data_IF_484449121933
#
_entry.id   IF_484449121933
#
_cell.length_a   1.000
_cell.length_b   1.000
_cell.length_c   1.000
_cell.angle_alpha   90.00
_cell.angle_beta   90.00
_cell.angle_gamma   90.00
#
_symmetry.space_group_name_H-M   'P 1'
#
loop_
_entity.id
_entity.type
_entity.pdbx_description
1 polymer ?
#
# COMPACT_ATOMS: atom_id res chain seq x y z
N UNK A 1 36.26 -8.85 -6.64
CA UNK A 1 34.68 -9.84 -6.46
C UNK A 1 33.85 -9.10 -5.45
N UNK A 2 33.11 -7.62 -5.78
CA UNK A 2 32.56 -6.81 -4.96
C UNK A 2 31.59 -7.65 -4.43
N UNK A 3 31.00 -7.60 -3.22
CA UNK A 3 30.24 -8.54 -2.90
C UNK A 3 29.21 -7.72 -2.81
N UNK A 4 27.92 -7.16 -3.68
CA UNK A 4 26.83 -6.40 -3.79
C UNK A 4 25.86 -6.58 -2.96
N UNK A 5 25.61 -5.94 -1.85
CA UNK A 5 25.26 -5.86 -0.88
C UNK A 5 23.66 -5.91 -1.46
N UNK A 6 22.77 -7.14 -1.69
CA UNK A 6 21.83 -7.28 -2.09
C UNK A 6 20.73 -7.45 -0.44
N UNK A 7 19.90 -6.36 -0.58
CA UNK A 7 18.91 -6.20 0.37
C UNK A 7 17.95 -8.03 0.82
N UNK A 8 18.28 -8.93 1.46
CA UNK A 8 17.34 -10.12 1.94
C UNK A 8 15.88 -9.44 1.71
N UNK A 9 15.72 -10.14 0.31
CA UNK A 9 14.21 -9.81 -0.08
C UNK A 9 13.26 -10.38 1.52
N UNK A 10 13.12 -9.39 2.41
CA UNK A 10 12.24 -9.93 3.75
C UNK A 10 10.77 -10.34 2.75
N UNK A 11 10.08 -10.81 4.01
CA UNK A 11 8.44 -10.85 3.85
C UNK A 11 7.81 -9.71 3.34
N UNK A 12 7.03 -9.83 2.45
CA UNK A 12 5.92 -8.85 2.42
C UNK A 12 4.70 -8.96 3.11
N UNK A 13 4.17 -8.15 3.41
CA UNK A 13 3.14 -7.90 4.08
C UNK A 13 1.81 -6.78 2.92
N UNK A 14 0.99 -7.95 2.49
CA UNK A 14 -0.06 -7.16 1.64
C UNK A 14 -1.42 -7.04 2.46
N UNK A 15 -1.81 -6.11 3.14
CA UNK A 15 -2.94 -5.33 3.91
C UNK A 15 -3.57 -4.69 2.84
N UNK A 16 -5.06 -4.96 2.98
CA UNK A 16 -6.17 -4.60 2.55
C UNK A 16 -8.03 -5.62 2.89
N UNK A 17 -8.67 -5.04 2.04
CA UNK A 17 -10.06 -5.75 1.93
C UNK A 17 -9.98 -7.30 0.74
N UNK A 18 -11.29 -8.00 0.11
CA UNK A 18 -11.42 -8.84 -0.76
C UNK A 18 -10.65 -8.40 -2.21
N UNK A 19 -10.21 -7.38 -2.73
CA UNK A 19 -8.93 -6.99 -3.49
C UNK A 19 -7.74 -7.74 -3.26
N UNK A 20 -7.06 -7.28 -2.14
CA UNK A 20 -5.83 -8.02 -1.67
C UNK A 20 -6.05 -9.30 -1.39
N UNK A 21 -7.21 -9.71 -0.54
CA UNK A 21 -7.43 -11.09 -0.09
C UNK A 21 -7.61 -11.88 -1.37
N UNK A 22 -8.18 -12.26 -2.33
CA UNK A 22 -8.55 -12.64 -4.02
C UNK A 22 -7.50 -12.71 -4.57
N UNK A 23 -6.04 -12.26 -4.68
CA UNK A 23 -4.67 -12.28 -5.34
C UNK A 23 -4.59 -13.30 -5.12
N UNK A 24 -3.85 -13.92 -5.97
CA UNK A 24 -2.79 -15.36 -5.93
C UNK A 24 -2.03 -14.93 -6.24
N UNK A 25 -1.07 -14.53 -4.84
CA UNK A 25 0.01 -13.67 -4.80
C UNK A 25 1.12 -14.53 -5.19
N UNK A 26 0.98 -15.76 -4.92
CA UNK A 26 2.38 -17.07 -5.05
C UNK A 26 2.52 -16.48 -6.56
N UNK A 27 1.87 -16.97 -7.48
CA UNK A 27 2.05 -16.79 -8.84
C UNK A 27 2.03 -15.40 -9.24
N UNK A 28 1.44 -13.99 -9.04
CA UNK A 28 1.61 -12.66 -9.43
C UNK A 28 3.07 -12.37 -8.78
N UNK A 29 3.44 -12.85 -7.78
CA UNK A 29 4.63 -11.89 -7.07
C UNK A 29 5.94 -13.40 -7.18
N UNK A 30 6.16 -13.76 -7.89
CA UNK A 30 7.00 -15.14 -8.44
C UNK A 30 8.89 -14.17 -7.30
N UNK A 31 8.97 -14.42 -6.30
CA UNK A 31 9.94 -15.24 -5.55
C UNK A 31 10.00 -13.71 -4.41
N UNK A 32 8.78 -13.34 -4.26
CA UNK A 32 8.28 -13.25 -2.62
C UNK A 32 7.87 -13.83 -1.89
N UNK A 33 8.18 -13.12 -0.90
CA UNK A 33 7.18 -13.67 0.17
C UNK A 33 6.47 -13.16 1.07
N UNK A 34 4.73 -13.44 0.82
CA UNK A 34 3.76 -12.82 0.83
C UNK A 34 3.21 -13.48 1.62
N UNK A 35 3.14 -12.26 3.31
CA UNK A 35 1.89 -12.64 4.29
C UNK A 35 0.65 -11.84 3.04
N UNK A 36 -0.64 -12.21 2.99
CA UNK A 36 -1.88 -11.65 2.83
C UNK A 36 -2.58 -11.49 4.10
N UNK A 37 -2.93 -10.81 4.23
CA UNK A 37 -3.56 -9.94 5.43
C UNK A 37 -4.79 -9.03 4.76
N UNK A 38 -5.23 -9.45 3.47
CA UNK A 38 -6.40 -9.24 2.67
C UNK A 38 -7.59 -9.74 3.39
N UNK A 39 -8.79 -9.28 3.91
CA UNK A 39 -10.00 -9.53 4.19
C UNK A 39 -11.03 -9.16 3.89
N UNK A 40 -12.36 -9.70 3.11
CA UNK A 40 -13.16 -9.38 2.63
C UNK A 40 -14.27 -8.33 3.17
N UNK A 41 -14.31 -7.58 2.91
CA UNK A 41 -15.71 -6.96 3.32
C UNK A 41 -14.88 -5.75 4.38
N UNK A 42 -13.23 -5.76 4.80
CA UNK A 42 -12.94 -4.83 5.99
C UNK A 42 -13.13 -3.47 5.27
N UNK A 43 -13.40 -2.63 6.05
CA UNK A 43 -13.71 -1.29 6.15
C UNK A 43 -12.03 -0.40 6.23
N UNK A 44 -11.71 0.79 6.91
CA UNK A 44 -10.57 1.50 6.88
C UNK A 44 -11.09 1.09 8.35
N UNK A 45 -11.99 1.20 8.97
CA UNK A 45 -12.00 0.99 10.64
C UNK A 45 -11.72 -0.12 10.87
N UNK A 46 -11.91 -1.18 10.13
CA UNK A 46 -11.37 -3.11 10.47
C UNK A 46 -10.28 -3.38 10.72
N UNK A 47 -9.87 -2.51 9.22
CA UNK A 47 -8.02 -2.78 9.17
C UNK A 47 -7.29 -2.04 10.05
N UNK A 48 -7.95 -0.99 10.85
CA UNK A 48 -7.04 -0.02 11.82
C UNK A 48 -7.10 -1.15 12.97
N UNK A 49 -8.46 -1.24 13.31
CA UNK A 49 -8.19 -2.20 14.32
C UNK A 49 -7.34 -3.31 14.59
N UNK A 50 -7.55 -4.28 13.54
CA UNK A 50 -6.51 -5.14 13.51
C UNK A 50 -4.64 -5.03 12.71
N UNK A 51 -4.67 -4.03 13.21
CA UNK A 51 -3.21 -3.65 12.49
C UNK A 51 -1.97 -3.89 13.26
N UNK A 52 -2.38 -4.60 14.73
CA UNK A 52 -1.51 -5.08 16.00
C UNK A 52 -1.51 -6.62 15.35
N UNK A 53 -2.15 -6.58 14.24
CA UNK A 53 -1.53 -8.52 13.63
C UNK A 53 -0.58 -8.14 12.58
N UNK A 54 -0.80 -7.31 11.36
CA UNK A 54 -0.01 -6.82 10.72
C UNK A 54 2.05 -6.27 11.83
N UNK A 55 1.74 -5.35 12.27
CA UNK A 55 3.15 -4.92 13.32
C UNK A 55 3.71 -5.99 14.07
N UNK A 56 3.06 -7.07 14.59
CA UNK A 56 3.80 -8.41 14.93
C UNK A 56 4.64 -9.09 14.36
N UNK A 57 4.06 -9.29 13.03
CA UNK A 57 5.00 -9.80 11.92
C UNK A 57 6.29 -9.05 11.94
N UNK A 58 6.51 -7.90 11.67
CA UNK A 58 7.44 -7.18 11.58
C UNK A 58 8.82 -7.92 10.54
N UNK A 59 7.55 -7.59 9.38
CA UNK A 59 7.56 -7.82 7.72
C UNK A 59 8.48 -6.86 7.30
N UNK A 60 9.59 -7.06 5.95
CA UNK A 60 10.72 -6.09 5.81
C UNK A 60 9.70 -4.89 4.79
N UNK A 61 8.62 -5.43 4.35
CA UNK A 61 7.88 -4.85 3.51
C UNK A 61 6.20 -4.32 3.63
N UNK A 62 5.58 -3.48 3.63
CA UNK A 62 4.00 -3.64 3.82
C UNK A 62 3.59 -2.57 2.79
N UNK A 63 2.44 -3.42 2.27
CA UNK A 63 1.90 -2.62 1.28
C UNK A 63 0.36 -2.57 1.25
N UNK A 64 -0.33 -1.29 1.37
CA UNK A 64 -1.62 -1.08 1.82
C UNK A 64 -2.62 -0.39 1.35
N UNK A 65 -3.68 -1.22 1.01
CA UNK A 65 -4.54 -0.66 -0.19
C UNK A 65 -5.85 -1.09 0.62
N UNK A 66 -6.65 -0.22 1.26
CA UNK A 66 -7.99 -0.09 1.50
C UNK A 66 -8.88 1.13 1.27
N UNK A 67 -9.79 0.77 1.52
CA UNK A 67 -10.65 1.90 1.62
C UNK A 67 -12.26 2.22 0.79
N UNK A 68 -12.62 1.06 -0.57
CA UNK A 68 -13.58 1.09 -1.01
C UNK A 68 -14.67 0.47 -0.57
N UNK A 69 -14.21 -0.16 0.59
CA UNK A 69 -15.82 -0.59 1.12
C UNK A 69 -16.11 0.36 2.07
N UNK A 70 -15.49 1.29 2.32
CA UNK A 70 -15.77 2.77 3.21
C UNK A 70 -16.61 3.35 2.42
N UNK A 71 -16.57 3.35 0.98
CA UNK A 71 -17.52 4.32 0.25
C UNK A 71 -18.76 3.64 0.22
N UNK A 72 -18.66 2.26 -0.23
CA UNK A 72 -20.09 1.66 0.24
C UNK A 72 -20.87 1.48 1.45
N UNK A 73 -20.57 1.76 2.11
CA UNK A 73 -20.99 2.51 3.68
C UNK A 73 -21.03 4.01 3.58
N UNK A 74 -21.31 4.51 2.38
CA UNK A 74 -21.46 6.03 2.73
C UNK A 74 -20.48 6.86 4.10
N UNK A 75 -19.45 6.21 4.50
CA UNK A 75 -18.33 6.83 4.86
C UNK A 75 -17.93 7.95 3.88
N UNK A 76 -17.52 9.13 4.87
CA UNK A 76 -17.26 10.57 3.79
C UNK A 76 -15.32 10.08 3.92
N UNK A 77 -15.41 10.90 2.62
CA UNK A 77 -13.24 11.23 2.55
C UNK A 77 -12.74 11.26 3.16
N UNK A 78 -13.21 11.84 4.08
CA UNK A 78 -12.32 12.71 5.50
C UNK A 78 -11.97 11.48 6.36
N UNK A 79 -13.47 10.69 6.54
CA UNK A 79 -13.36 9.68 7.11
C UNK A 79 -11.86 8.52 6.83
N UNK A 80 -12.30 8.38 5.89
CA UNK A 80 -11.11 7.31 5.43
C UNK A 80 -9.81 7.56 5.28
N UNK A 81 -9.57 8.96 4.78
CA UNK A 81 -8.26 9.32 4.99
C UNK A 81 -7.59 9.78 6.01
N UNK A 82 -8.52 10.06 7.17
CA UNK A 82 -7.59 10.06 8.48
C UNK A 82 -7.62 8.64 9.37
N UNK A 83 -8.61 8.11 8.96
CA UNK A 83 -8.40 6.25 9.21
C UNK A 83 -6.85 5.74 8.20
N UNK A 84 -6.49 5.83 7.34
CA UNK A 84 -5.68 5.62 6.31
C UNK A 84 -4.29 6.38 6.87
N UNK A 85 -3.99 7.97 7.43
CA UNK A 85 -2.94 8.44 7.75
C UNK A 85 -3.16 7.69 9.88
N UNK A 86 -3.78 7.42 10.17
CA UNK A 86 -3.72 7.21 11.49
C UNK A 86 -2.64 5.57 11.37
N UNK A 87 -3.26 4.70 10.22
CA UNK A 87 -2.27 3.29 10.20
C UNK A 87 -1.09 3.82 9.67
N UNK A 88 -1.04 4.35 8.65
CA UNK A 88 0.49 4.88 8.13
C UNK A 88 1.53 5.84 9.20
N UNK A 89 0.77 6.28 10.40
CA UNK A 89 1.81 6.84 11.18
C UNK A 89 1.67 5.66 12.52
N UNK A 90 0.70 5.00 12.90
CA UNK A 90 1.17 3.86 13.11
C UNK A 90 2.19 2.85 12.93
N UNK A 91 2.03 2.49 11.57
CA UNK A 91 2.77 1.04 11.13
C UNK A 91 4.59 2.22 11.06
N UNK A 92 4.55 3.31 10.79
CA UNK A 92 5.75 3.95 10.74
C UNK A 92 6.43 4.20 12.27
N UNK A 93 5.64 4.21 13.62
CA UNK A 93 6.32 4.02 14.74
C UNK A 93 6.40 2.10 15.45
N UNK A 94 5.53 2.05 14.82
CA UNK A 94 6.13 0.99 15.59
C UNK A 94 6.87 -0.13 14.56
N UNK A 95 7.18 -0.01 13.27
CA UNK A 95 8.32 -0.83 12.41
C UNK A 95 8.83 0.36 12.04
N UNK A 96 9.56 0.88 12.50
CA UNK A 96 10.60 2.00 12.08
C UNK A 96 11.44 1.77 10.97
N UNK A 97 11.83 0.79 10.90
CA UNK A 97 12.75 -0.40 9.29
C UNK A 97 12.14 -0.93 8.50
N UNK A 98 10.58 -0.93 9.14
CA UNK A 98 9.71 -1.50 7.56
C UNK A 98 9.21 -0.41 6.44
N UNK A 99 9.57 -0.81 4.71
CA UNK A 99 9.44 0.09 4.20
C UNK A 99 7.87 -0.20 3.95
N UNK A 100 7.44 1.27 3.90
CA UNK A 100 5.97 0.70 3.46
C UNK A 100 5.24 1.59 2.65
N UNK A 101 5.11 0.62 1.54
CA UNK A 101 3.78 1.20 0.31
C UNK A 101 2.46 1.74 0.52
N UNK A 102 2.04 2.91 0.53
CA UNK A 102 0.97 3.21 0.66
C UNK A 102 0.06 2.84 -1.07
N UNK A 103 -0.99 2.20 -1.25
CA UNK A 103 -1.77 2.36 -2.56
C UNK A 103 -2.67 2.75 -2.94
N UNK A 104 -2.91 3.74 -4.28
CA UNK A 104 -4.31 4.44 -3.80
C UNK A 104 -5.45 3.71 -3.96
N UNK A 105 -6.81 3.88 -3.45
CA UNK A 105 -8.15 3.15 -3.66
C UNK A 105 -8.14 2.69 -4.97
N UNK A 106 -8.60 1.89 -5.25
CA UNK A 106 -8.46 1.39 -6.91
C UNK A 106 -10.01 2.01 -6.91
N UNK A 107 -10.10 2.61 -8.80
CA UNK A 107 -11.01 2.91 -9.67
C UNK A 107 -12.42 1.96 -9.18
N UNK A 108 -13.61 2.22 -9.25
CA UNK A 108 -15.30 1.35 -9.15
C UNK A 108 -15.77 1.63 -10.09
N UNK A 109 -17.34 1.37 -9.96
CA UNK A 109 -18.36 2.09 -10.43
C UNK A 109 -18.19 3.88 -10.82
N UNK A 110 -18.41 4.16 -12.06
CA UNK A 110 -18.02 6.01 -11.72
C UNK A 110 -18.54 6.82 -11.36
N UNK A 111 -19.63 6.14 -10.34
CA UNK A 111 -19.83 7.09 -9.40
C UNK A 111 -19.21 7.24 -8.23
N UNK A 112 -18.27 6.77 -7.95
CA UNK A 112 -17.32 6.76 -6.65
C UNK A 112 -16.25 7.72 -7.26
N UNK A 113 -15.83 7.76 -8.59
CA UNK A 113 -14.74 8.45 -9.32
C UNK A 113 -14.20 9.46 -8.26
N UNK A 114 -15.14 10.56 -8.51
CA UNK A 114 -15.01 11.67 -7.39
C UNK A 114 -14.17 11.76 -5.95
N UNK A 115 -15.26 10.59 -5.42
CA UNK A 115 -14.46 10.66 -4.17
C UNK A 115 -13.22 9.79 -3.86
N UNK A 116 -12.55 9.17 -4.59
CA UNK A 116 -11.76 7.92 -4.66
C UNK A 116 -10.62 9.17 -5.11
N UNK A 117 -10.72 10.08 -6.46
CA UNK A 117 -9.78 10.58 -6.79
C UNK A 117 -9.68 12.07 -5.79
N UNK A 118 -10.51 11.78 -4.81
CA UNK A 118 -9.97 13.25 -3.55
C UNK A 118 -9.72 12.46 -2.41
N UNK A 119 -9.77 11.17 -2.28
CA UNK A 119 -9.19 10.10 -1.03
C UNK A 119 -7.70 10.06 -1.27
N UNK A 120 -7.47 9.61 -2.67
CA UNK A 120 -5.68 9.16 -3.02
C UNK A 120 -5.02 10.52 -3.63
N UNK A 121 -5.78 11.93 -3.82
CA UNK A 121 -5.09 13.08 -3.37
C UNK A 121 -4.57 12.98 -2.15
N UNK A 122 -4.97 13.05 -1.37
CA UNK A 122 -4.72 13.24 0.44
C UNK A 122 -3.55 12.58 0.23
N UNK A 123 -4.19 10.69 0.41
CA UNK A 123 -2.88 10.08 0.39
C UNK A 123 -1.78 10.06 -0.07
N UNK A 124 -1.54 10.59 -1.12
CA UNK A 124 -0.52 11.14 -1.96
C UNK A 124 0.69 11.83 -0.77
N UNK A 125 -0.61 13.30 -0.84
CA UNK A 125 0.13 14.48 -0.29
C UNK A 125 0.97 13.77 0.76
N UNK A 126 0.18 12.69 2.07
CA UNK A 126 0.33 12.33 2.99
C UNK A 126 1.61 11.57 3.34
N UNK A 127 1.81 10.23 2.51
CA UNK A 127 2.51 8.79 2.24
C UNK A 127 3.91 9.83 3.04
N UNK A 128 4.62 10.77 1.79
CA UNK A 128 5.56 10.94 2.17
C UNK A 128 6.41 11.89 3.34
N UNK A 129 5.10 12.21 4.17
CA UNK A 129 5.27 12.87 5.78
C UNK A 129 5.56 11.85 6.35
N UNK A 130 5.41 10.75 6.48
CA UNK A 130 5.95 9.37 7.38
C UNK A 130 6.78 8.21 6.39
N UNK A 131 7.54 8.97 5.34
CA UNK A 131 8.40 7.97 4.53
C UNK A 131 7.95 7.20 4.42
N UNK A 132 6.28 7.08 3.57
CA UNK A 132 6.01 6.17 2.74
C UNK A 132 6.13 6.28 1.39
N UNK A 133 6.34 5.10 -0.06
CA UNK A 133 5.98 5.09 -1.15
C UNK A 133 4.63 5.07 -1.02
N UNK A 134 4.53 5.66 -2.41
CA UNK A 134 3.01 6.05 -2.77
C UNK A 134 2.90 5.31 -4.33
N UNK A 135 2.27 4.14 -4.47
CA UNK A 135 1.86 3.82 -5.94
C UNK A 135 0.44 4.31 -6.28
N UNK A 136 0.70 5.08 -7.58
CA UNK A 136 -0.73 5.02 -7.89
C UNK A 136 -1.49 4.02 -9.30
N UNK A 137 -2.57 3.09 -8.83
CA UNK A 137 -3.24 2.26 -9.38
C UNK A 137 -4.27 3.09 -10.79
N UNK A 138 -4.34 4.40 -10.26
CA UNK A 138 -5.73 4.91 -11.14
C UNK A 138 -5.58 4.52 -12.73
N UNK A 139 -4.16 5.37 -12.81
CA UNK A 139 -4.17 5.24 -14.55
C UNK A 139 -3.63 3.99 -15.28
N UNK A 140 -3.75 2.70 -14.34
CA UNK A 140 -3.46 1.45 -15.30
C UNK A 140 -4.68 1.06 -15.06
N UNK A 141 -5.60 1.31 -14.22
CA UNK A 141 -6.48 0.62 -13.95
C UNK A 141 -8.17 1.38 -14.52
N UNK A 142 -8.38 2.76 -14.57
CA UNK A 142 -9.36 3.31 -14.55
C UNK A 142 -9.49 3.27 -16.23
N UNK A 143 -10.90 3.75 -16.63
CA UNK A 143 -11.09 4.58 -17.88
C UNK A 143 -11.04 5.87 -17.73
N UNK A 144 -10.83 6.85 -18.70
CA UNK A 144 -11.48 8.14 -18.77
C UNK A 144 -12.22 8.80 -17.92
N UNK A 145 -13.74 8.07 -17.75
CA UNK A 145 -14.72 8.53 -16.95
C UNK A 145 -14.31 8.15 -15.07
N UNK A 146 -13.35 7.75 -15.30
CA UNK A 146 -12.94 6.87 -13.65
C UNK A 146 -13.67 5.78 -13.63
N UNK A 147 -14.54 5.01 -14.21
CA UNK A 147 -15.08 3.55 -14.02
C UNK A 147 -14.19 2.47 -14.35
N UNK A 148 -13.83 1.70 -13.36
CA UNK A 148 -12.63 0.76 -13.37
C UNK A 148 -12.96 -0.67 -15.16
N UNK A 149 -12.08 -0.71 -15.68
CA UNK A 149 -11.91 -0.86 -16.68
C UNK A 149 -12.86 -2.13 -16.72
N UNK A 150 -13.73 -2.47 -17.69
CA UNK A 150 -14.68 -3.52 -18.11
C UNK A 150 -13.67 -4.94 -18.31
N UNK A 151 -12.94 -4.50 -18.64
CA UNK A 151 -11.31 -5.35 -19.29
C UNK A 151 -11.30 -7.02 -17.67
N UNK A 152 -11.12 -5.40 -17.15
CA UNK A 152 -10.00 -6.24 -15.47
C UNK A 152 -11.78 -6.67 -14.49
N UNK A 153 -12.55 -6.31 -15.01
CA UNK A 153 -13.65 -7.10 -13.09
C UNK A 153 -15.19 -7.27 -14.30
N UNK A 154 -15.94 -7.99 -13.19
CA UNK A 154 -17.38 -8.59 -14.33
C UNK A 154 -18.55 -7.55 -13.41
N UNK A 155 -18.41 -6.93 -12.14
CA UNK A 155 -18.80 -6.10 -11.70
C UNK A 155 -18.24 -4.87 -10.93
N UNK A 156 -17.57 -4.77 -11.63
CA UNK A 156 -16.82 -3.01 -11.56
C UNK A 156 -16.29 -2.92 -10.16
N UNK A 157 -16.19 -3.82 -9.49
CA UNK A 157 -14.95 -3.81 -8.20
C UNK A 157 -14.14 -5.03 -7.95
N UNK A 158 -14.61 -6.46 -8.06
CA UNK A 158 -13.05 -7.26 -8.12
C UNK A 158 -12.79 -7.53 -9.16
N UNK A 159 -11.18 -7.97 -9.28
CA UNK A 159 -10.82 -7.77 -10.25
C UNK A 159 -11.06 -8.86 -10.52
N UNK A 160 -10.82 -9.72 -12.04
CA UNK A 160 -10.43 -10.76 -12.44
C UNK A 160 -9.13 -10.91 -12.88
N UNK A 161 -8.89 -11.97 -13.08
CA UNK A 161 -7.31 -12.22 -13.67
C UNK A 161 -6.55 -11.38 -14.37
N UNK A 162 -6.94 -10.74 -15.56
CA UNK A 162 -6.42 -9.95 -16.22
C UNK A 162 -6.10 -8.88 -15.06
N UNK A 163 -7.35 -8.11 -14.17
CA UNK A 163 -6.91 -7.00 -13.81
C UNK A 163 -5.46 -7.37 -12.57
N UNK A 164 -5.45 -8.48 -11.89
CA UNK A 164 -4.56 -8.93 -11.36
C UNK A 164 -3.58 -8.78 -11.80
N UNK A 165 -3.47 -8.90 -12.77
CA UNK A 165 -1.70 -9.08 -13.73
C UNK A 165 -1.75 -7.52 -13.36
N UNK A 166 -2.50 -6.92 -14.61
CA UNK A 166 -2.38 -5.20 -14.14
C UNK A 166 -1.74 -4.88 -13.20
N UNK A 167 -2.19 -5.05 -11.97
CA UNK A 167 -2.28 -4.62 -10.46
C UNK A 167 -0.90 -5.25 -9.96
N UNK A 168 -0.29 -6.12 -10.37
CA UNK A 168 0.95 -6.71 -10.02
C UNK A 168 2.15 -6.34 -10.96
N UNK A 169 1.81 -6.05 -12.43
CA UNK A 169 2.69 -4.89 -13.31
C UNK A 169 3.14 -3.86 -12.92
N UNK A 170 1.98 -3.24 -11.77
CA UNK A 170 2.23 -1.72 -11.41
C UNK A 170 3.33 -2.19 -9.96
N UNK A 171 2.51 -3.35 -9.27
CA UNK A 171 3.05 -3.59 -7.88
C UNK A 171 4.69 -3.53 -7.68
N UNK A 172 5.05 -4.52 -8.85
CA UNK A 172 6.34 -5.09 -8.84
C UNK A 172 7.31 -4.23 -8.79
N UNK A 173 7.67 -3.37 -10.18
CA UNK A 173 8.12 -2.06 -10.45
C UNK A 173 8.15 -1.03 -8.91
N UNK A 174 7.46 -0.98 -8.40
CA UNK A 174 7.08 0.21 -7.11
C UNK A 174 7.61 -0.54 -6.10
N UNK A 175 7.50 -2.00 -5.48
CA UNK A 175 8.42 -2.87 -4.34
C UNK A 175 9.41 -2.48 -4.99
N UNK A 176 10.73 -2.83 -5.88
CA UNK A 176 11.64 -2.51 -6.11
C UNK A 176 12.48 -0.89 -5.94
N UNK A 177 11.42 -0.39 -6.68
CA UNK A 177 12.18 1.22 -5.74
C UNK A 177 11.71 1.37 -4.78
N UNK A 178 11.04 1.20 -3.89
CA UNK A 178 10.95 1.31 -2.23
C UNK A 178 12.25 0.38 -1.69
N UNK A 179 12.66 -0.62 -2.53
CA UNK A 179 13.92 -1.44 -1.88
C UNK A 179 15.29 -1.13 -1.94
N UNK A 180 15.38 -0.23 -2.62
CA UNK A 180 16.81 1.03 -3.39
C UNK A 180 16.68 2.11 -2.45
N UNK A 181 15.43 2.43 -2.00
CA UNK A 181 15.43 3.29 -1.30
C UNK A 181 16.26 3.22 0.23
N UNK A 182 17.11 4.19 1.04
CA UNK A 182 17.63 4.02 1.90
C UNK A 182 16.57 3.70 3.80
N UNK A 183 16.85 2.28 4.36
CA UNK A 183 16.06 2.75 5.28
C UNK A 183 15.56 3.92 6.34
N UNK A 184 14.43 4.38 6.32
CA UNK A 184 14.06 5.50 6.95
C UNK A 184 14.64 5.95 8.08
N UNK A 185 15.11 5.19 9.02
CA UNK A 185 15.48 5.38 10.10
C UNK A 185 16.87 5.47 10.62
N UNK A 186 17.46 5.86 9.39
CA UNK A 186 19.04 6.38 9.74
C UNK A 186 19.55 7.44 10.59
N UNK A 187 19.50 7.09 11.70
CA UNK A 187 19.42 8.68 13.30
C UNK A 187 21.22 8.99 12.09
N UNK A 188 21.28 10.35 11.50
CA UNK A 188 21.98 11.42 11.01
C UNK A 188 23.17 10.72 12.83
N UNK A 189 23.79 10.10 12.60
CA UNK A 189 25.28 10.44 13.07
C UNK A 189 25.94 11.90 13.11
N UNK A 190 25.66 12.63 13.81
CA UNK A 190 26.05 13.92 13.80
C UNK A 190 27.74 13.42 13.92
N UNK A 191 28.53 14.22 12.93
CA UNK A 191 30.01 13.52 13.30
C UNK A 191 30.34 13.97 14.52
N UNK A 192 30.83 13.53 15.34
CA UNK A 192 31.40 13.95 16.99
C UNK A 192 32.41 14.88 16.66
N UNK A 193 31.63 16.22 16.89
CA UNK A 193 32.71 17.46 16.97
C UNK A 193 33.58 17.39 18.09
N UNK A 194 34.77 16.18 17.88
CA UNK A 194 35.90 16.65 18.96
C UNK A 194 35.97 17.73 19.55
N UNK A 195 35.42 18.17 20.77
CA UNK A 195 36.27 19.51 21.58
C UNK A 195 37.91 19.50 21.70
N UNK A 196 38.51 20.28 20.33
CA UNK A 196 39.16 20.88 20.37
C UNK A 196 39.91 21.71 21.77
N UNK A 197 40.48 20.88 22.85
CA UNK A 197 40.54 21.92 24.24
C UNK A 197 41.93 22.17 23.79
#
# INVERSE_FOLDING_TARGET
MTDEWRPERGELALVGDSLTQGGDWDALLPGEAVRNFGMAGDTTDDVLARLGDVIDTRTALVALLIGTNDLAWRRSVEHVVRNVETMLVTLRKELPETRILAQSVMPRGHEFADQIRDINRHLWQFAPTVHAGWLDLWPAMALEDGELNPAYTEDRLHLNAEGYRVWAGELIPALERLRELPPSSRAITLPDLGGAA
#
